data_IF_567479583652
#
_entry.id   IF_567479583652
#
_cell.length_a   1.000
_cell.length_b   1.000
_cell.length_c   1.000
_cell.angle_alpha   90.00
_cell.angle_beta   90.00
_cell.angle_gamma   90.00
#
_symmetry.space_group_name_H-M   'P 1'
#
loop_
_entity.id
_entity.type
_entity.pdbx_description
1 polymer ?
#
# COMPACT_ATOMS: atom_id res chain seq x y z
N UNK A 1 15.79 7.86 -18.09
CA UNK A 1 15.04 7.28 -17.12
C UNK A 1 14.04 7.22 -16.04
N UNK A 2 14.46 8.85 -15.05
CA UNK A 2 13.84 9.42 -14.36
C UNK A 2 12.38 9.56 -14.68
N UNK A 3 12.21 9.96 -16.01
CA UNK A 3 10.80 10.65 -16.35
C UNK A 3 9.90 9.19 -16.36
N UNK A 4 10.26 8.24 -16.83
CA UNK A 4 9.44 7.12 -16.52
C UNK A 4 8.80 6.39 -15.19
N UNK A 5 9.67 6.20 -14.40
CA UNK A 5 10.25 6.17 -13.01
C UNK A 5 8.64 6.80 -12.06
N UNK A 6 9.03 8.17 -12.63
CA UNK A 6 7.93 9.46 -12.13
C UNK A 6 6.42 9.12 -12.64
N UNK A 7 6.78 8.85 -14.22
CA UNK A 7 5.51 8.88 -14.78
C UNK A 7 4.59 7.65 -14.07
N UNK A 8 5.29 6.68 -14.05
CA UNK A 8 4.69 5.06 -13.60
C UNK A 8 4.28 5.37 -12.04
N UNK A 9 4.75 6.01 -11.16
CA UNK A 9 4.69 5.94 -9.85
C UNK A 9 3.35 6.98 -10.19
N UNK A 10 2.78 8.05 -10.52
CA UNK A 10 1.60 9.05 -11.10
C UNK A 10 0.73 8.07 -11.46
N UNK A 11 0.97 7.45 -12.18
CA UNK A 11 -0.47 6.32 -12.46
C UNK A 11 -0.22 5.26 -11.62
N UNK A 12 0.28 4.65 -10.82
CA UNK A 12 -0.04 4.02 -9.66
C UNK A 12 -1.00 4.82 -9.10
N UNK A 13 -0.37 6.09 -8.56
CA UNK A 13 -1.58 6.66 -7.30
C UNK A 13 -2.60 6.72 -8.57
N UNK A 14 -3.20 7.41 -9.20
CA UNK A 14 -4.10 7.20 -9.96
C UNK A 14 -5.41 6.20 -10.09
N UNK A 15 -4.54 4.99 -10.57
CA UNK A 15 -5.01 3.64 -10.77
C UNK A 15 -5.73 3.16 -9.39
N UNK A 16 -4.99 3.54 -8.54
CA UNK A 16 -4.76 2.93 -6.99
C UNK A 16 -5.82 3.23 -6.44
N UNK A 17 -5.63 4.89 -6.71
CA UNK A 17 -6.84 5.73 -5.83
C UNK A 17 -6.21 6.22 -4.38
N UNK A 18 -6.60 7.31 -4.58
CA UNK A 18 -5.85 8.07 -3.17
C UNK A 18 -5.88 7.68 -1.64
N UNK A 19 -7.97 6.94 -1.62
CA UNK A 19 -7.84 6.05 -0.44
C UNK A 19 -7.09 4.65 -0.19
N UNK A 20 -6.46 4.25 -1.13
CA UNK A 20 -5.22 2.99 -1.42
C UNK A 20 -3.78 4.13 -0.94
N UNK A 21 -3.38 4.81 -1.14
CA UNK A 21 -2.81 5.75 -1.03
C UNK A 21 -2.48 6.20 0.58
N UNK A 22 -3.28 7.04 1.34
CA UNK A 22 -3.81 7.08 2.76
C UNK A 22 -3.36 5.70 3.57
N UNK A 23 -4.08 4.99 2.88
CA UNK A 23 -3.93 3.52 3.39
C UNK A 23 -2.39 2.59 3.71
N UNK A 24 -1.72 3.04 2.30
CA UNK A 24 -0.31 2.77 2.80
C UNK A 24 0.04 3.70 3.51
N UNK A 25 0.13 4.47 3.88
CA UNK A 25 1.11 5.05 5.12
C UNK A 25 0.67 4.82 6.13
N UNK A 26 -0.30 4.32 6.42
CA UNK A 26 -1.02 3.48 7.85
C UNK A 26 0.01 2.15 7.86
N UNK A 27 -0.40 1.45 6.46
CA UNK A 27 0.50 -0.08 6.57
C UNK A 27 1.75 0.15 6.88
N UNK A 28 2.65 1.26 6.80
CA UNK A 28 3.93 1.30 7.24
C UNK A 28 4.19 1.79 8.66
N UNK A 29 3.05 2.80 9.53
CA UNK A 29 2.37 2.89 10.51
C UNK A 29 2.64 1.39 11.70
N UNK A 30 2.00 0.51 10.81
CA UNK A 30 1.03 -0.60 11.36
C UNK A 30 2.66 -1.60 11.47
N UNK A 31 3.51 -1.88 10.39
CA UNK A 31 4.70 -2.78 9.95
C UNK A 31 5.74 -2.04 11.16
N UNK A 32 5.74 -0.91 11.39
CA UNK A 32 7.41 -0.31 12.07
C UNK A 32 6.33 -0.76 13.62
N UNK A 33 5.32 -0.36 14.26
CA UNK A 33 5.01 -0.82 15.49
C UNK A 33 5.03 -2.75 15.58
N UNK A 34 5.17 -3.10 14.58
CA UNK A 34 5.29 -5.06 14.77
C UNK A 34 6.61 -5.07 14.63
N UNK A 35 7.71 -4.62 13.97
CA UNK A 35 9.40 -4.70 13.80
C UNK A 35 9.44 -4.06 15.72
N UNK A 36 9.20 -3.02 15.65
CA UNK A 36 9.44 -2.76 17.13
C UNK A 36 8.98 -3.87 18.64
N UNK A 37 7.83 -4.00 18.60
CA UNK A 37 7.10 -5.28 19.19
C UNK A 37 8.31 -6.56 19.11
N UNK A 38 8.36 -6.88 18.11
CA UNK A 38 9.36 -8.03 18.00
C UNK A 38 10.84 -7.94 18.79
N UNK A 39 11.31 -6.36 18.31
CA UNK A 39 12.81 -5.90 18.52
C UNK A 39 12.41 -6.02 20.38
N UNK A 40 11.09 -5.82 21.12
CA UNK A 40 11.24 -5.37 22.57
C UNK A 40 11.05 -7.00 23.01
N UNK A 41 10.66 -7.83 22.55
CA UNK A 41 10.02 -9.08 23.14
C UNK A 41 9.08 -9.42 23.05
N UNK A 42 7.89 -8.21 23.62
CA UNK A 42 6.86 -8.13 23.91
C UNK A 42 5.55 -8.68 23.04
N UNK A 43 5.59 -9.32 21.39
CA UNK A 43 5.13 -9.51 20.53
C UNK A 43 4.33 -11.15 20.56
N UNK A 44 4.58 -11.54 21.35
CA UNK A 44 4.29 -13.10 21.91
C UNK A 44 2.81 -12.92 22.85
N UNK A 45 2.53 -11.89 23.54
CA UNK A 45 1.25 -11.58 24.30
C UNK A 45 -0.10 -11.10 23.39
N UNK A 46 0.47 -10.46 22.23
CA UNK A 46 -0.65 -9.51 21.29
C UNK A 46 -0.64 -9.76 20.09
N UNK A 47 -0.05 -11.25 19.49
CA UNK A 47 -0.26 -11.48 18.57
C UNK A 47 -1.53 -12.84 18.66
N UNK A 48 -2.01 -12.66 19.89
CA UNK A 48 -3.64 -13.38 19.55
C UNK A 48 -5.04 -12.18 20.09
N UNK A 49 -4.66 -10.75 19.74
CA UNK A 49 -5.45 -9.68 19.70
C UNK A 49 -5.95 -9.02 18.53
N UNK A 50 -6.98 -8.30 18.59
CA UNK A 50 -7.62 -8.01 17.64
C UNK A 50 -6.85 -7.18 16.16
N UNK A 51 -5.69 -6.92 16.60
CA UNK A 51 -4.75 -6.36 15.67
C UNK A 51 -4.15 -7.04 15.19
N UNK A 52 -4.13 -8.68 14.39
CA UNK A 52 -3.36 -9.13 14.43
C UNK A 52 -4.03 -9.70 12.35
N UNK A 53 -5.17 -9.03 12.28
CA UNK A 53 -5.04 -9.07 10.93
C UNK A 53 -5.21 -8.10 9.73
N UNK A 54 -4.88 -6.70 11.17
CA UNK A 54 -4.25 -5.42 10.53
C UNK A 54 -2.95 -5.64 10.03
N UNK A 55 -2.26 -6.20 10.67
CA UNK A 55 -0.80 -6.22 10.62
C UNK A 55 -0.61 -7.22 9.21
N UNK A 56 -0.98 -8.52 8.98
CA UNK A 56 -0.79 -9.13 7.95
C UNK A 56 -1.32 -8.61 6.75
N UNK A 57 -2.47 -7.79 7.13
CA UNK A 57 -3.02 -6.94 5.88
C UNK A 57 -1.56 -5.96 5.22
N UNK A 58 -1.21 -5.00 6.36
CA UNK A 58 0.25 -3.75 6.41
C UNK A 58 1.38 -4.39 5.66
N UNK A 59 1.45 -5.77 6.06
CA UNK A 59 2.79 -6.52 5.41
C UNK A 59 1.93 -7.10 4.12
N UNK A 60 1.49 -7.62 3.76
CA UNK A 60 1.04 -7.87 2.27
C UNK A 60 1.10 -6.60 1.95
N UNK A 61 0.27 -5.44 1.72
CA UNK A 61 0.35 -4.53 1.41
C UNK A 61 1.30 -3.47 0.95
N UNK A 62 2.46 -3.88 1.59
CA UNK A 62 4.07 -3.54 1.87
C UNK A 62 4.81 -4.21 0.85
N UNK A 63 4.91 -5.69 1.21
CA UNK A 63 5.41 -6.48 -0.01
C UNK A 63 5.28 -6.29 -1.34
N UNK A 64 3.66 -5.88 -1.57
CA UNK A 64 3.38 -5.64 -3.24
C UNK A 64 3.81 -4.23 -3.27
N UNK A 65 4.41 -3.11 -2.79
CA UNK A 65 4.59 -1.85 -2.86
C UNK A 65 6.15 -2.04 -3.28
N UNK A 66 6.44 -2.98 -2.37
CA UNK A 66 8.11 -3.43 -2.36
C UNK A 66 8.00 -4.00 -3.98
N UNK A 67 7.65 -4.76 -4.34
CA UNK A 67 7.55 -5.46 -5.53
C UNK A 67 7.38 -4.78 -6.75
N UNK A 68 6.63 -3.91 -6.59
CA UNK A 68 6.01 -2.54 -7.75
C UNK A 68 7.34 -1.64 -7.84
N UNK A 69 7.90 -1.34 -6.44
CA UNK A 69 9.38 -0.48 -6.59
C UNK A 69 10.16 -1.06 -7.55
N UNK A 70 10.34 -2.46 -6.93
CA UNK A 70 11.40 -2.96 -7.57
C UNK A 70 11.49 -3.49 -8.68
N UNK A 71 10.01 -3.67 -9.26
CA UNK A 71 9.77 -3.96 -10.97
C UNK A 71 10.13 -2.81 -11.50
N UNK A 72 9.48 -1.16 -11.05
CA UNK A 72 10.01 -0.14 -11.18
C UNK A 72 11.27 0.28 -11.79
N UNK A 73 11.98 0.35 -10.52
CA UNK A 73 13.78 0.39 -10.48
C UNK A 73 14.39 -0.82 -11.77
N UNK A 74 13.96 -1.84 -12.20
CA UNK A 74 14.60 -2.95 -12.41
C UNK A 74 14.77 -2.47 -14.09
N UNK A 75 14.41 -1.56 -15.07
CA UNK A 75 14.40 -1.95 -16.12
C UNK A 75 13.55 -2.59 -16.74
N UNK A 76 12.36 -3.01 -16.51
CA UNK A 76 11.73 -3.74 -17.14
C UNK A 76 9.82 -3.16 -17.58
N UNK A 77 9.80 -1.99 -16.79
CA UNK A 77 8.62 -1.21 -16.95
C UNK A 77 8.59 -0.20 -18.19
N UNK A 78 9.74 -0.30 -18.58
CA UNK A 78 9.50 0.41 -20.45
C UNK A 78 9.04 -0.10 -21.23
N UNK A 79 7.66 0.63 -21.71
CA UNK A 79 6.63 0.02 -22.55
C UNK A 79 5.42 -1.27 -21.97
N UNK A 80 6.03 -1.80 -20.77
CA UNK A 80 5.24 -3.05 -20.25
C UNK A 80 4.43 -2.72 -18.98
N UNK A 81 4.09 -1.44 -18.16
CA UNK A 81 3.81 -1.28 -16.83
C UNK A 81 2.97 -1.69 -16.85
N UNK A 82 1.87 -1.58 -17.92
CA UNK A 82 0.10 -1.53 -17.52
C UNK A 82 0.30 -3.42 -17.55
N UNK A 83 1.11 -3.97 -17.82
CA UNK A 83 0.95 -5.80 -17.93
C UNK A 83 1.29 -6.21 -16.77
N UNK A 84 2.39 -5.60 -16.25
CA UNK A 84 3.56 -6.01 -15.23
C UNK A 84 2.88 -5.32 -13.94
N UNK A 85 2.28 -4.21 -13.79
CA UNK A 85 1.55 -3.85 -12.67
C UNK A 85 0.28 -4.30 -11.94
N UNK A 86 -0.40 -4.43 -12.67
CA UNK A 86 -2.12 -4.88 -12.74
C UNK A 86 -2.05 -6.02 -11.39
N UNK A 87 -1.15 -6.60 -11.39
CA UNK A 87 -1.51 -7.61 -9.97
C UNK A 87 -1.03 -7.05 -9.09
N UNK A 88 0.14 -6.41 -8.77
CA UNK A 88 0.49 -5.47 -7.88
C UNK A 88 -0.78 -4.60 -7.35
N UNK A 89 -1.27 -3.35 -8.40
CA UNK A 89 -1.92 -2.43 -7.66
C UNK A 89 -3.09 -3.24 -6.86
N UNK A 90 -3.72 -4.44 -7.47
CA UNK A 90 -4.75 -5.30 -6.94
C UNK A 90 -4.93 -4.67 -5.02
N UNK A 91 -3.27 -5.24 -5.21
CA UNK A 91 -2.98 -5.95 -3.68
C UNK A 91 -2.80 -4.31 -2.84
N UNK A 92 -2.61 -3.19 -3.42
CA UNK A 92 -2.54 -1.67 -2.73
C UNK A 92 -4.52 -1.48 -2.38
N UNK A 93 -5.48 -2.28 -3.27
CA UNK A 93 -6.47 -1.68 -2.98
C UNK A 93 -7.39 -1.73 -1.18
N UNK A 94 -7.02 -3.26 -0.88
CA UNK A 94 -7.16 -3.38 0.74
C UNK A 94 -6.43 -2.25 2.04
N UNK A 95 -5.61 -1.86 1.23
CA UNK A 95 -5.17 -0.62 2.00
C UNK A 95 -5.73 -0.20 2.66
N UNK A 96 -7.01 0.00 1.80
CA UNK A 96 -8.66 1.55 2.01
C UNK A 96 -8.69 0.66 3.69
N UNK A 97 -8.79 -0.27 3.42
CA UNK A 97 -9.53 -0.84 5.16
C UNK A 97 -9.16 -0.49 6.03
N UNK A 98 -7.68 -0.02 6.37
CA UNK A 98 -6.98 0.51 7.53
C UNK A 98 -7.36 1.61 7.48
N UNK A 99 -7.90 2.38 6.76
CA UNK A 99 -8.48 3.65 7.32
C UNK A 99 -9.38 3.92 8.36
N UNK A 100 -9.19 4.96 9.48
CA UNK A 100 -10.35 5.07 10.33
C UNK A 100 -12.06 4.98 9.85
N UNK A 101 -13.05 4.78 10.04
CA UNK A 101 -14.26 4.51 9.72
C UNK A 101 -14.61 6.14 9.35
N UNK A 102 -14.30 7.04 10.27
CA UNK A 102 -14.96 8.08 10.54
C UNK A 102 -14.14 9.36 9.13
N UNK A 103 -12.60 8.78 8.37
CA UNK A 103 -12.43 9.21 7.61
C UNK A 103 -12.05 8.45 6.24
N UNK A 104 -12.22 7.25 6.09
CA UNK A 104 -12.45 6.36 4.94
C UNK A 104 -13.39 7.13 4.20
N UNK A 105 -14.61 7.82 3.74
CA UNK A 105 -15.87 7.99 3.27
C UNK A 105 -14.85 9.38 2.26
N UNK A 106 -14.38 10.44 3.02
CA UNK A 106 -13.68 11.07 2.64
C UNK A 106 -12.57 11.12 1.61
N UNK A 107 -11.99 10.40 1.95
CA UNK A 107 -10.60 9.32 1.28
C UNK A 107 -11.28 8.51 0.17
N UNK A 108 -12.43 7.91 0.09
CA UNK A 108 -13.13 7.28 -1.18
C UNK A 108 -13.87 8.41 -1.97
N UNK A 109 -14.44 9.28 -1.36
CA UNK A 109 -14.84 10.32 -2.68
C UNK A 109 -13.63 10.89 -3.05
N UNK A 110 -12.55 11.27 -2.16
CA UNK A 110 -11.23 11.75 -2.83
C UNK A 110 -10.78 11.06 -4.05
N UNK A 111 -10.94 9.54 -3.61
CA UNK A 111 -10.04 9.03 -5.09
C UNK A 111 -11.16 8.67 -6.32
N UNK A 112 -12.83 9.05 -5.92
CA UNK A 112 -13.29 9.18 -7.04
C UNK A 112 -13.77 10.60 -8.02
N UNK A 113 -13.30 11.61 -7.52
CA UNK A 113 -13.08 13.17 -8.28
C UNK A 113 -11.78 12.84 -9.44
N UNK A 114 -11.20 12.36 -9.13
CA UNK A 114 -10.34 12.62 -10.37
C UNK A 114 -11.06 11.39 -11.49
N UNK A 115 -11.62 10.47 -11.54
CA UNK A 115 -12.28 9.62 -11.72
C UNK A 115 -13.44 9.90 -12.59
N UNK A 116 -14.22 11.18 -12.41
CA UNK A 116 -15.44 11.65 -12.93
C UNK A 116 -14.88 13.15 -14.42
#
# INVERSE_FOLDING_TARGET
YAYWVWANLACAVLASGLAAVAGVRRSASYAFGAVRELRTGAGGVRRTGNGAPAQRLALLVLAALVALLAADLSGMSKAETERIWQPFLLWLLPAAALLPARTARYWLVASVVPAL
#
